data_IF_353202394679
#
_entry.id   IF_353202394679
#
_cell.length_a   1.000
_cell.length_b   1.000
_cell.length_c   1.000
_cell.angle_alpha   90.00
_cell.angle_beta   90.00
_cell.angle_gamma   90.00
#
_symmetry.space_group_name_H-M   'P 1'
#
loop_
_entity.id
_entity.type
_entity.pdbx_description
1 polymer ?
#
# COMPACT_ATOMS: atom_id res chain seq x y z
N UNK A 1 -13.44 25.98 11.58
CA UNK A 1 -13.36 25.48 10.33
C UNK A 1 -13.22 24.15 10.50
N UNK A 2 -13.84 23.14 10.37
CA UNK A 2 -13.40 21.77 10.33
C UNK A 2 -12.85 21.42 8.46
N UNK A 3 -11.38 21.40 8.60
CA UNK A 3 -10.57 21.46 7.51
C UNK A 3 -11.15 19.80 6.92
N UNK A 4 -11.60 19.59 5.58
CA UNK A 4 -11.26 17.95 5.05
C UNK A 4 -10.06 17.19 5.21
N UNK A 5 -9.11 17.35 6.28
CA UNK A 5 -8.26 16.64 6.34
C UNK A 5 -8.67 15.06 6.54
N UNK A 6 -7.88 14.44 6.04
CA UNK A 6 -8.16 13.18 6.17
C UNK A 6 -8.01 12.86 7.51
N UNK A 7 -8.66 12.24 8.62
CA UNK A 7 -8.13 11.63 9.62
C UNK A 7 -6.70 11.08 9.97
N UNK A 8 -6.22 11.55 11.18
CA UNK A 8 -4.99 11.72 11.93
C UNK A 8 -4.90 9.87 12.00
N UNK A 9 -4.10 9.35 11.40
CA UNK A 9 -3.50 8.11 11.50
C UNK A 9 -4.60 7.27 10.12
N UNK A 10 -5.24 7.64 9.18
CA UNK A 10 -6.50 7.09 8.51
C UNK A 10 -5.59 6.36 7.22
N UNK A 11 -3.94 7.43 6.80
CA UNK A 11 -3.37 7.01 5.74
C UNK A 11 -2.96 5.82 6.37
N UNK A 12 -1.63 6.33 7.61
CA UNK A 12 -1.21 4.49 8.21
C UNK A 12 -1.34 3.83 8.03
N UNK A 13 -3.03 3.66 8.46
CA UNK A 13 -3.86 2.30 8.46
C UNK A 13 -4.40 1.96 7.58
N UNK A 14 -4.16 2.41 6.08
CA UNK A 14 -4.00 2.40 5.07
C UNK A 14 -3.27 1.45 4.27
N UNK A 15 -2.27 2.13 4.56
CA UNK A 15 -0.25 2.02 4.10
C UNK A 15 -0.04 0.81 5.18
N UNK A 16 -0.35 0.36 6.53
CA UNK A 16 0.00 -0.97 7.29
C UNK A 16 -0.75 -1.74 6.79
N UNK A 17 -2.24 -1.91 6.44
CA UNK A 17 -3.09 -2.73 6.07
C UNK A 17 -2.31 -3.27 4.39
N UNK A 18 -2.42 -2.64 3.32
CA UNK A 18 -1.38 -2.97 2.13
C UNK A 18 -0.16 -3.33 2.39
N UNK A 19 0.95 -3.20 3.58
CA UNK A 19 1.70 -3.84 3.66
C UNK A 19 1.88 -5.00 3.80
N UNK A 20 0.71 -5.01 5.30
CA UNK A 20 0.41 -6.54 5.51
C UNK A 20 0.13 -7.78 4.86
N UNK A 21 -1.38 -7.11 3.63
CA UNK A 21 -1.63 -7.90 2.43
C UNK A 21 -0.24 -8.50 2.02
N UNK A 22 0.76 -7.65 1.47
CA UNK A 22 1.56 -7.54 0.62
C UNK A 22 2.65 -8.79 1.41
N UNK A 23 2.66 -8.57 3.06
CA UNK A 23 3.54 -9.66 3.56
C UNK A 23 2.70 -11.54 3.49
N UNK A 24 1.69 -10.94 3.77
CA UNK A 24 0.86 -12.53 3.58
C UNK A 24 0.80 -12.87 2.38
N UNK A 25 0.72 -12.25 1.53
CA UNK A 25 0.63 -13.02 -0.20
C UNK A 25 2.20 -13.26 -0.44
N UNK A 26 3.52 -12.54 -0.02
CA UNK A 26 4.73 -12.66 0.19
C UNK A 26 5.26 -14.59 0.66
N UNK A 27 4.29 -14.70 1.69
CA UNK A 27 4.66 -15.66 2.35
C UNK A 27 3.61 -16.90 1.22
N UNK A 28 2.81 -16.56 1.02
CA UNK A 28 2.44 -17.48 0.24
C UNK A 28 2.63 -17.92 -1.09
N UNK A 29 3.79 -16.94 -2.20
CA UNK A 29 4.72 -17.31 -2.99
C UNK A 29 5.75 -17.56 -2.54
N UNK A 30 6.17 -17.86 -1.01
CA UNK A 30 7.55 -18.63 -0.60
C UNK A 30 6.96 -20.17 -0.70
N UNK A 31 6.00 -20.68 -0.53
CA UNK A 31 5.46 -21.14 -0.20
C UNK A 31 4.87 -22.47 -2.00
N UNK A 32 5.57 -22.12 -2.61
CA UNK A 32 5.27 -22.60 -4.02
C UNK A 32 5.43 -23.98 -4.35
N UNK A 33 3.58 -24.75 -4.64
CA UNK A 33 3.35 -25.56 -3.82
C UNK A 33 3.73 -26.71 -5.11
N UNK A 34 4.66 -27.42 -4.40
CA UNK A 34 4.63 -28.67 -5.99
C UNK A 34 3.61 -29.26 -6.75
N UNK A 35 4.15 -29.39 -7.51
CA UNK A 35 3.38 -29.78 -8.65
C UNK A 35 2.18 -30.71 -8.07
N UNK A 36 1.30 -30.19 -8.32
CA UNK A 36 0.27 -31.86 -8.18
C UNK A 36 0.40 -32.95 -9.25
N UNK A 37 0.54 -34.16 -8.49
CA UNK A 37 0.00 -34.99 -9.68
C UNK A 37 -0.55 -35.30 -10.41
N UNK A 38 -0.61 -35.26 -11.06
CA UNK A 38 -1.76 -34.87 -12.52
C UNK A 38 -1.42 -35.77 -14.16
N UNK A 39 -0.44 -36.61 -13.77
CA UNK A 39 0.02 -37.25 -15.21
C UNK A 39 0.38 -36.34 -16.42
N UNK A 40 -0.05 -37.13 -17.09
CA UNK A 40 -0.27 -36.43 -18.18
C UNK A 40 0.02 -34.89 -18.64
N UNK A 41 -1.26 -34.34 -17.89
CA UNK A 41 -1.72 -33.04 -17.65
C UNK A 41 -0.85 -31.96 -16.63
N UNK A 42 0.37 -32.90 -16.12
CA UNK A 42 1.49 -32.24 -15.17
C UNK A 42 2.13 -30.77 -15.75
N UNK A 43 2.13 -30.74 -16.33
CA UNK A 43 3.25 -29.78 -17.37
C UNK A 43 2.57 -28.14 -17.34
N UNK A 44 1.16 -28.30 -17.45
CA UNK A 44 -0.07 -27.40 -18.15
C UNK A 44 -0.65 -26.95 -16.54
N UNK A 45 -0.90 -27.87 -15.12
CA UNK A 45 -0.73 -27.51 -14.47
C UNK A 45 0.12 -26.92 -13.43
N UNK A 46 1.68 -27.11 -13.65
CA UNK A 46 2.86 -26.54 -13.40
C UNK A 46 3.12 -25.27 -14.09
N UNK A 47 2.74 -24.83 -15.32
CA UNK A 47 2.39 -23.53 -16.22
C UNK A 47 1.35 -22.36 -14.96
N UNK A 48 0.28 -23.13 -15.15
CA UNK A 48 -0.93 -22.60 -14.40
C UNK A 48 -0.11 -21.97 -13.05
N UNK A 49 0.38 -22.78 -12.16
CA UNK A 49 0.89 -22.67 -10.96
C UNK A 49 1.69 -21.95 -10.89
N UNK A 50 2.87 -21.68 -12.39
CA UNK A 50 3.74 -20.65 -12.34
C UNK A 50 3.24 -19.41 -12.59
N UNK A 51 2.34 -19.19 -13.33
CA UNK A 51 1.69 -17.99 -13.65
C UNK A 51 0.82 -17.37 -12.63
N UNK A 52 0.41 -18.05 -11.35
CA UNK A 52 -0.43 -18.11 -10.50
C UNK A 52 0.88 -17.20 -9.52
N UNK A 53 1.82 -18.18 -9.21
CA UNK A 53 2.81 -17.47 -8.34
C UNK A 53 3.26 -16.10 -8.82
N UNK A 54 3.95 -16.32 -10.00
CA UNK A 54 3.85 -14.72 -10.57
C UNK A 54 3.58 -13.39 -11.06
N UNK A 55 2.04 -13.66 -10.77
CA UNK A 55 1.23 -12.85 -10.94
C UNK A 55 0.75 -12.15 -9.23
N UNK A 56 1.02 -13.24 -8.20
CA UNK A 56 0.69 -13.08 -6.72
C UNK A 56 2.50 -12.27 -6.63
N UNK A 57 3.43 -12.61 -6.76
CA UNK A 57 4.77 -11.96 -6.68
C UNK A 57 4.77 -10.37 -6.78
N UNK A 58 3.71 -9.87 -8.53
CA UNK A 58 3.33 -8.60 -9.03
C UNK A 58 2.54 -7.78 -7.85
N UNK A 59 1.44 -8.45 -7.81
CA UNK A 59 0.64 -7.84 -7.02
C UNK A 59 1.57 -7.20 -5.56
N UNK A 60 2.01 -8.44 -5.14
CA UNK A 60 3.05 -7.90 -3.32
C UNK A 60 3.66 -6.56 -3.80
N UNK A 61 4.24 -6.66 -5.30
CA UNK A 61 4.95 -5.49 -5.02
C UNK A 61 4.35 -3.98 -5.46
N UNK A 62 3.49 -4.41 -6.13
CA UNK A 62 2.07 -3.34 -6.08
C UNK A 62 1.58 -2.69 -4.49
N UNK A 63 1.27 -3.58 -3.84
CA UNK A 63 0.82 -3.21 -2.59
C UNK A 63 1.92 -2.55 -1.96
N UNK A 64 3.29 -3.03 -1.53
CA UNK A 64 3.98 -2.82 -1.03
C UNK A 64 4.42 -0.90 -1.68
N UNK A 65 4.37 -0.63 -2.71
CA UNK A 65 4.73 0.44 -3.86
C UNK A 65 3.52 1.56 -3.08
N UNK A 66 1.64 1.10 -3.36
CA UNK A 66 1.10 1.85 -3.17
C UNK A 66 1.17 1.62 -1.20
N UNK A 67 1.34 1.16 -0.29
CA UNK A 67 1.49 1.60 0.90
C UNK A 67 2.74 3.02 1.21
N UNK A 68 3.63 2.76 0.84
CA UNK A 68 4.48 3.54 0.12
C UNK A 68 4.22 5.03 -0.07
N UNK A 69 3.69 5.30 -1.31
CA UNK A 69 3.00 6.37 -1.94
C UNK A 69 1.81 6.76 -0.70
N UNK A 70 1.16 6.19 -0.58
CA UNK A 70 0.26 6.15 0.45
C UNK A 70 0.95 7.20 1.93
N UNK A 71 2.04 6.75 2.64
CA UNK A 71 2.74 6.92 3.68
C UNK A 71 3.58 8.06 3.75
N UNK A 72 4.08 8.23 2.01
CA UNK A 72 4.95 9.74 1.83
C UNK A 72 3.25 10.57 1.36
N UNK A 73 2.50 10.59 0.97
CA UNK A 73 1.01 11.72 0.84
C UNK A 73 0.65 11.42 2.25
N UNK A 74 0.37 11.15 3.18
CA UNK A 74 0.51 11.45 4.70
C UNK A 74 1.46 12.23 5.44
N UNK A 75 2.34 12.18 5.26
CA UNK A 75 3.64 13.19 5.47
C UNK A 75 3.37 14.41 4.87
N UNK A 76 3.19 14.37 3.23
CA UNK A 76 3.10 15.71 2.50
C UNK A 76 1.56 16.45 3.09
N UNK A 77 0.79 15.59 3.44
CA UNK A 77 -0.37 16.25 4.07
C UNK A 77 -0.51 16.93 5.67
N UNK A 78 -0.08 16.46 6.26
CA UNK A 78 0.26 16.77 7.47
C UNK A 78 1.31 18.22 7.39
N UNK A 79 2.33 18.53 6.42
CA UNK A 79 3.57 19.05 6.20
C UNK A 79 2.31 20.17 5.64
N UNK A 80 1.53 19.93 4.87
CA UNK A 80 1.10 21.45 4.28
C UNK A 80 -0.37 21.96 5.51
N UNK A 81 -0.65 21.08 6.16
CA UNK A 81 -1.79 21.84 6.87
C UNK A 81 -1.05 22.16 7.89
N UNK A 82 -0.12 22.43 8.32
CA UNK A 82 1.42 22.94 9.02
C UNK A 82 1.23 24.34 8.61
N UNK A 83 1.47 24.68 7.25
CA UNK A 83 2.41 25.49 6.75
C UNK A 83 0.98 26.78 6.39
N UNK A 84 -0.41 25.84 6.32
CA UNK A 84 -1.47 26.88 5.84
C UNK A 84 -1.95 27.23 7.48
N UNK A 85 -1.54 26.56 8.33
CA UNK A 85 -2.24 27.16 9.73
C UNK A 85 -1.27 28.37 10.35
N UNK A 86 -0.08 28.59 9.60
CA UNK A 86 1.28 29.29 9.85
C UNK A 86 0.37 30.69 9.12
N UNK A 87 0.00 30.33 8.01
CA UNK A 87 -0.05 31.46 6.56
C UNK A 87 -1.30 32.33 7.37
N UNK A 88 -2.40 31.20 7.62
CA UNK A 88 -3.62 31.83 8.15
C UNK A 88 -3.06 32.92 9.70
N UNK A 89 -2.34 31.98 10.34
CA UNK A 89 -1.56 32.86 11.78
C UNK A 89 -1.11 34.22 11.34
N UNK A 90 -0.27 34.34 9.90
CA UNK A 90 0.26 35.25 9.79
C UNK A 90 -0.69 36.69 9.24
N UNK A 91 -1.63 36.03 8.91
CA UNK A 91 -2.30 37.02 8.10
C UNK A 91 -3.35 37.58 9.04
N UNK A 92 -3.74 36.88 9.95
CA UNK A 92 -4.78 37.68 10.83
C UNK A 92 -3.76 38.55 11.68
N UNK A 93 -2.54 38.10 11.72
CA UNK A 93 -1.64 39.35 13.10
C UNK A 93 -1.37 40.34 12.29
N UNK A 94 -0.98 40.58 10.61
CA UNK A 94 -1.05 41.57 10.34
C UNK A 94 -2.20 42.34 9.45
N UNK A 95 -3.20 42.21 10.22
CA UNK A 95 -4.60 43.18 9.91
C UNK A 95 -5.39 43.57 11.51
N UNK A 96 -4.29 43.80 11.96
CA UNK A 96 -4.95 44.54 13.41
C UNK A 96 -3.74 45.80 13.85
#
# INVERSE_FOLDING_TARGET
>A
MSGHGVEDGVLDGIAATLQAAGGDLDEIGRSAPDPPDAGEAGPAIAGIVSQLVDNAGQLVLGLKAMGEAIAEAGVDYADYEVRAAEELEGAATEGE
#
